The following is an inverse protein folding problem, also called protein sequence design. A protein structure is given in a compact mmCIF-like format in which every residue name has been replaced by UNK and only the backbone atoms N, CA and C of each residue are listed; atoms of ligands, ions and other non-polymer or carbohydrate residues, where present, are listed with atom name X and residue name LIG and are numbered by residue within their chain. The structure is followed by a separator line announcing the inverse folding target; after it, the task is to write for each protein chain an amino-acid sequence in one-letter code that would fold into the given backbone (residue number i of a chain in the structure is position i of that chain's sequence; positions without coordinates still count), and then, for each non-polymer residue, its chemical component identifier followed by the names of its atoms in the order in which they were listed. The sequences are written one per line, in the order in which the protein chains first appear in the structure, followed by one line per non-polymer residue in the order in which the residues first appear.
data_IF_839665262173
#
_entry.id   IF_839665262173
#
_cell.length_a   1.000
_cell.length_b   1.000
_cell.length_c   1.000
_cell.angle_alpha   90.00
_cell.angle_beta   90.00
_cell.angle_gamma   90.00
#
_symmetry.space_group_name_H-M   'P 1'
#
loop_
_entity.id
_entity.type
_entity.pdbx_description
1 polymer ?
#
# COMPACT_ATOMS: atom_id res chain seq x y z
N UNK A 1 1.57 -19.37 13.62
CA UNK A 1 2.52 -18.03 13.64
C UNK A 1 2.19 -16.66 14.66
N UNK A 2 2.76 -16.74 15.67
CA UNK A 2 2.12 -16.00 17.04
C UNK A 2 2.96 -14.77 16.59
N UNK A 3 2.08 -13.84 15.93
CA UNK A 3 2.38 -12.27 16.17
C UNK A 3 2.35 -11.43 17.32
N UNK A 4 3.22 -10.70 17.53
CA UNK A 4 3.40 -9.81 18.60
C UNK A 4 2.30 -8.22 18.58
N UNK A 5 1.67 -8.32 17.55
CA UNK A 5 0.65 -7.35 17.43
C UNK A 5 -0.64 -7.74 18.24
N UNK A 6 -0.92 -7.21 19.75
CA UNK A 6 -2.30 -6.98 19.74
C UNK A 6 -3.37 -7.14 18.50
N UNK A 7 -3.97 -8.08 19.00
CA UNK A 7 -5.50 -7.76 18.01
C UNK A 7 -5.27 -7.89 16.41
N UNK A 8 -4.46 -9.10 16.11
CA UNK A 8 -3.72 -8.81 14.76
C UNK A 8 -5.08 -9.31 13.65
N UNK A 9 -5.88 -10.73 14.42
CA UNK A 9 -7.02 -10.74 13.48
C UNK A 9 -8.40 -9.71 13.46
N UNK A 10 -8.47 -9.12 14.96
CA UNK A 10 -9.44 -8.21 14.39
C UNK A 10 -8.95 -7.39 13.45
N UNK A 11 -7.49 -6.77 12.80
CA UNK A 11 -7.47 -5.86 12.26
C UNK A 11 -7.47 -6.26 10.74
N UNK A 12 -6.92 -7.74 10.02
CA UNK A 12 -7.06 -8.47 9.14
C UNK A 12 -8.84 -8.27 8.83
N UNK A 13 -9.79 -8.46 9.71
CA UNK A 13 -11.06 -8.84 9.41
C UNK A 13 -11.50 -7.03 9.12
N UNK A 14 -10.98 -6.12 9.95
CA UNK A 14 -11.39 -5.18 9.23
C UNK A 14 -10.44 -4.76 8.23
N UNK A 15 -9.46 -4.72 7.43
CA UNK A 15 -9.13 -4.25 6.21
C UNK A 15 -10.04 -5.04 5.21
N UNK A 16 -10.43 -6.14 5.78
CA UNK A 16 -11.25 -7.50 4.48
C UNK A 16 -12.26 -6.34 4.50
N UNK A 17 -12.98 -6.11 5.78
CA UNK A 17 -14.21 -5.70 5.62
C UNK A 17 -14.69 -4.55 4.76
N UNK A 18 -13.46 -3.48 5.04
CA UNK A 18 -12.93 -2.34 4.11
C UNK A 18 -13.33 -2.91 2.91
N UNK A 19 -12.65 -3.27 2.61
CA UNK A 19 -12.39 -4.44 0.80
C UNK A 19 -13.61 -4.33 0.69
N UNK A 20 -14.66 -5.23 1.18
CA UNK A 20 -15.55 -5.76 0.51
C UNK A 20 -17.13 -4.71 0.65
N UNK A 21 -16.82 -3.58 1.47
CA UNK A 21 -17.18 -2.07 1.08
C UNK A 21 -17.21 -1.17 0.43
N UNK A 22 -15.51 -1.25 -0.46
CA UNK A 22 -14.82 -0.74 -1.53
C UNK A 22 -15.88 -1.68 -2.90
N UNK A 23 -15.55 -2.97 -2.83
CA UNK A 23 -16.42 -3.58 -3.75
C UNK A 23 -17.90 -3.55 -3.96
N UNK A 24 -19.02 -3.48 -3.01
CA UNK A 24 -19.78 -2.78 -3.09
C UNK A 24 -20.04 -1.54 -3.83
N UNK A 25 -19.43 -0.60 -3.62
CA UNK A 25 -19.21 1.12 -4.16
C UNK A 25 -18.94 0.63 -5.45
N UNK A 26 -17.83 0.05 -5.67
CA UNK A 26 -17.19 -0.35 -6.96
C UNK A 26 -18.18 -1.08 -8.32
N UNK A 27 -19.01 -2.19 -7.27
CA UNK A 27 -19.85 -2.36 -8.73
C UNK A 27 -21.23 -1.80 -8.28
N UNK A 28 -21.40 -0.46 -8.15
CA UNK A 28 -22.54 0.43 -8.26
C UNK A 28 -22.50 1.50 -9.14
N UNK A 29 -23.40 2.11 -9.64
CA UNK A 29 -23.08 3.48 -9.80
C UNK A 29 -22.94 4.45 -9.36
N UNK A 30 -21.33 4.71 -8.83
CA UNK A 30 -20.92 5.97 -7.74
C UNK A 30 -20.55 7.33 -8.64
N UNK A 31 -20.75 8.16 -7.70
CA UNK A 31 -20.24 9.87 -7.94
C UNK A 31 -18.63 9.63 -7.47
N UNK A 32 -18.07 10.35 -7.97
CA UNK A 32 -16.98 10.98 -8.45
C UNK A 32 -16.85 12.35 -8.20
N UNK A 33 -16.24 12.93 -6.52
CA UNK A 33 -16.12 13.72 -6.40
C UNK A 33 -14.66 13.83 -6.08
N UNK A 34 -14.16 15.62 -6.20
CA UNK A 34 -12.96 15.85 -5.87
C UNK A 34 -12.68 16.76 -4.62
N UNK A 35 -10.83 16.37 -4.13
CA UNK A 35 -10.61 16.93 -3.45
C UNK A 35 -10.30 18.54 -3.51
N UNK A 36 -9.51 18.96 -2.69
CA UNK A 36 -8.97 20.39 -3.05
C UNK A 36 -7.41 20.18 -3.40
N UNK A 37 -6.94 19.21 -3.94
CA UNK A 37 -6.04 18.92 -4.66
C UNK A 37 -6.32 18.55 -6.09
N UNK A 38 -7.40 18.62 -6.01
CA UNK A 38 -8.00 17.52 -7.87
C UNK A 38 -7.82 16.23 -7.54
N UNK A 39 -7.28 15.82 -6.65
CA UNK A 39 -7.44 13.88 -6.82
C UNK A 39 -8.90 13.63 -6.41
N UNK A 40 -9.54 12.57 -7.34
CA UNK A 40 -10.89 12.00 -6.88
C UNK A 40 -11.07 11.64 -5.47
N UNK A 41 -12.30 11.13 -5.05
CA UNK A 41 -12.42 10.88 -3.81
C UNK A 41 -13.89 10.43 -4.23
N UNK A 42 -14.34 9.36 -3.69
CA UNK A 42 -15.66 8.53 -3.91
C UNK A 42 -16.01 8.26 -2.07
N UNK A 43 -17.22 7.47 -2.77
CA UNK A 43 -18.41 7.10 -1.01
C UNK A 43 -17.09 5.52 -0.52
N UNK A 44 -16.59 5.05 -1.53
CA UNK A 44 -15.80 3.85 -1.07
C UNK A 44 -14.92 4.63 -0.25
N UNK A 45 -13.91 5.40 -0.41
CA UNK A 45 -12.91 6.16 0.03
C UNK A 45 -13.52 6.59 2.27
N UNK A 46 -14.86 7.31 1.88
CA UNK A 46 -15.26 7.40 3.14
C UNK A 46 -15.98 6.37 3.72
N UNK A 47 -16.56 5.38 3.29
CA UNK A 47 -16.74 4.14 3.76
C UNK A 47 -15.10 3.45 4.56
N UNK A 48 -14.45 3.02 3.36
CA UNK A 48 -13.46 2.11 4.47
C UNK A 48 -13.04 3.20 5.15
N UNK A 49 -12.64 4.55 5.36
CA UNK A 49 -11.89 5.18 6.21
C UNK A 49 -12.90 5.02 7.40
N UNK A 50 -13.77 5.38 7.51
CA UNK A 50 -15.18 4.71 8.87
C UNK A 50 -14.61 3.21 9.52
N UNK A 51 -14.81 2.41 8.55
CA UNK A 51 -14.92 1.31 9.03
C UNK A 51 -13.24 1.15 9.89
N UNK A 52 -12.40 1.50 9.13
CA UNK A 52 -11.28 1.09 9.49
C UNK A 52 -10.68 1.95 11.10
N UNK A 53 -11.25 3.35 11.13
CA UNK A 53 -10.80 4.10 12.03
C UNK A 53 -11.91 3.67 13.50
N UNK A 54 -13.52 2.96 13.12
CA UNK A 54 -14.00 2.49 14.34
C UNK A 54 -13.52 1.34 14.89
N UNK A 55 -12.50 0.58 14.21
CA UNK A 55 -11.54 -0.85 14.77
C UNK A 55 -10.54 -0.37 15.23
N UNK A 56 -9.91 0.57 14.48
CA UNK A 56 -8.52 1.13 15.49
C UNK A 56 -8.88 2.14 16.58
N UNK A 57 -9.57 2.73 16.65
CA UNK A 57 -9.65 3.45 17.58
C UNK A 57 -10.13 2.96 19.26
N UNK A 58 -10.64 1.47 19.01
CA UNK A 58 -10.33 0.75 20.42
C UNK A 58 -8.84 -0.05 20.32
N UNK A 59 -7.82 0.50 19.84
CA UNK A 59 -6.41 0.56 20.47
C UNK A 59 -5.70 1.61 21.06
N UNK A 60 -6.75 2.87 21.01
CA UNK A 60 -6.13 4.18 21.67
C UNK A 60 -4.60 4.41 21.05
N UNK A 61 -4.43 3.96 19.97
CA UNK A 61 -3.82 4.71 19.34
C UNK A 61 -4.18 5.43 18.51
N UNK A 62 -3.07 7.04 18.12
CA UNK A 62 -3.68 7.88 17.40
C UNK A 62 -3.81 7.24 15.28
N UNK A 63 -4.63 7.87 14.96
CA UNK A 63 -4.62 7.44 13.66
C UNK A 63 -3.93 8.76 12.71
N UNK A 64 -3.45 8.48 11.40
CA UNK A 64 -3.27 9.02 10.11
C UNK A 64 -4.08 8.43 9.26
N UNK A 65 -4.41 9.47 8.75
CA UNK A 65 -5.50 8.76 7.21
C UNK A 65 -5.33 10.07 5.95
N UNK A 66 -5.28 9.49 5.32
CA UNK A 66 -5.17 10.16 4.14
C UNK A 66 -6.94 11.22 3.91
N UNK A 67 -7.79 10.27 4.28
CA UNK A 67 -9.42 10.94 4.57
C UNK A 67 -9.33 11.45 5.68
N UNK A 68 -8.40 12.49 6.37
CA UNK A 68 -8.56 12.91 7.71
C UNK A 68 -7.42 14.34 7.59
N UNK A 69 -8.36 15.25 8.13
CA UNK A 69 -7.29 16.27 8.47
C UNK A 69 -6.16 16.13 9.79
N UNK A 70 -5.14 16.10 9.50
CA UNK A 70 -3.92 15.77 10.27
C UNK A 70 -3.84 17.17 12.05
N UNK A 71 -4.41 16.76 12.65
CA UNK A 71 -4.63 17.99 13.78
C UNK A 71 -3.21 17.78 15.02
N UNK A 72 -1.80 16.71 14.34
CA UNK A 72 -0.31 16.85 14.20
C UNK A 72 -0.24 16.03 16.15
N UNK A 73 -1.67 15.80 16.58
CA UNK A 73 -1.52 15.02 18.06
C UNK A 73 -0.98 13.73 17.90
N UNK A 74 -0.79 13.28 16.93
CA UNK A 74 0.24 11.99 17.05
C UNK A 74 1.57 11.81 16.87
N UNK A 75 1.99 13.02 17.19
CA UNK A 75 3.29 13.55 17.02
C UNK A 75 4.11 13.68 18.28
N UNK A 76 3.07 13.33 19.35
CA UNK A 76 3.98 12.98 20.94
C UNK A 76 3.78 11.54 21.22
N UNK A 77 3.36 10.76 20.22
CA UNK A 77 3.05 9.27 20.56
C UNK A 77 4.21 8.73 20.46
N UNK A 78 4.52 7.94 20.36
CA UNK A 78 5.34 6.61 20.47
C UNK A 78 5.17 6.05 19.15
N UNK A 79 3.68 5.43 18.94
CA UNK A 79 3.18 4.72 18.50
C UNK A 79 2.01 5.19 17.43
N UNK A 80 1.81 4.85 16.08
CA UNK A 80 0.89 6.07 15.24
C UNK A 80 0.10 4.83 14.09
N UNK A 81 -1.33 4.52 13.80
CA UNK A 81 -1.57 4.04 12.86
C UNK A 81 -1.22 4.95 11.53
N UNK A 82 -1.28 4.03 10.41
CA UNK A 82 -1.07 4.83 9.29
C UNK A 82 -1.92 4.16 8.37
N UNK A 83 -2.95 5.13 7.64
CA UNK A 83 -3.87 4.43 7.08
C UNK A 83 -4.18 4.95 5.40
N UNK A 84 -4.42 4.29 4.36
CA UNK A 84 -4.68 4.37 3.05
C UNK A 84 -6.02 3.82 2.88
N UNK A 85 -7.32 4.63 3.08
CA UNK A 85 -8.48 3.60 3.00
C UNK A 85 -8.99 2.95 1.60
N UNK A 86 -8.10 3.91 0.39
CA UNK A 86 -8.66 3.38 -0.88
C UNK A 86 -6.95 3.74 -1.77
N UNK A 87 -5.73 3.24 -1.71
CA UNK A 87 -5.28 3.75 -2.79
C UNK A 87 -5.38 3.22 -3.78
N UNK A 88 -4.77 4.23 -4.89
CA UNK A 88 -5.36 3.94 -6.54
C UNK A 88 -6.77 4.32 -6.51
N UNK A 89 -7.82 5.74 -6.21
CA UNK A 89 -8.67 6.25 -6.40
C UNK A 89 -8.89 6.08 -8.17
N UNK A 90 -7.96 6.71 -8.51
CA UNK A 90 -8.00 6.95 -10.10
C UNK A 90 -8.30 5.69 -10.92
N UNK A 91 -7.62 4.62 -10.21
CA UNK A 91 -7.59 3.37 -10.90
C UNK A 91 -9.13 2.51 -10.53
N UNK A 92 -9.50 2.88 -9.26
CA UNK A 92 -10.48 2.68 -8.72
C UNK A 92 -11.98 2.96 -9.77
N UNK A 93 -11.85 4.27 -10.08
CA UNK A 93 -12.84 5.21 -10.78
C UNK A 93 -12.71 4.56 -12.61
N UNK A 94 -11.56 4.45 -13.27
CA UNK A 94 -11.41 3.93 -14.28
C UNK A 94 -11.17 2.37 -14.46
N UNK A 95 -12.07 1.53 -13.38
CA UNK A 95 -12.31 0.13 -13.56
C UNK A 95 -11.43 -0.75 -13.88
N UNK A 96 -10.03 -0.16 -13.24
CA UNK A 96 -8.76 -0.93 -13.85
C UNK A 96 -9.39 -2.53 -12.61
N UNK A 97 -9.64 -2.36 -11.64
CA UNK A 97 -9.41 -3.43 -10.44
C UNK A 97 -8.31 -3.34 -9.65
N UNK A 98 -7.12 -2.30 -9.76
CA UNK A 98 -5.69 -2.50 -9.33
C UNK A 98 -5.80 -1.67 -8.16
N UNK A 99 -6.42 -1.33 -7.46
CA UNK A 99 -6.49 -0.28 -6.20
C UNK A 99 -6.63 -1.67 -4.78
N UNK A 100 -6.11 -0.29 -3.85
CA UNK A 100 -5.75 -1.47 -2.42
C UNK A 100 -6.15 -0.59 -0.94
N UNK A 101 -6.04 -1.18 -0.02
CA UNK A 101 -6.28 -0.95 1.49
C UNK A 101 -5.19 -0.95 1.88
N UNK A 102 -4.84 -0.02 2.61
CA UNK A 102 -3.28 -0.14 3.15
C UNK A 102 -3.53 0.25 4.85
N UNK A 103 -3.24 -0.41 5.67
CA UNK A 103 -2.69 -0.49 7.06
C UNK A 103 -1.50 -0.38 7.45
N UNK A 104 -0.54 0.68 8.27
CA UNK A 104 0.80 0.37 8.92
C UNK A 104 0.45 0.71 10.10
N UNK A 105 1.38 0.30 10.93
CA UNK A 105 1.64 0.48 12.04
C UNK A 105 3.24 0.68 12.21
N UNK A 106 3.07 1.75 12.82
CA UNK A 106 4.75 2.88 13.37
C UNK A 106 4.94 3.08 14.66
N UNK A 107 6.03 2.54 15.16
CA UNK A 107 6.27 2.63 16.21
C UNK A 107 8.20 3.68 16.49
N UNK A 108 8.04 4.82 17.01
CA UNK A 108 9.03 5.66 17.10
C UNK A 108 9.71 5.83 15.74
N UNK A 109 9.12 6.11 14.33
CA UNK A 109 9.13 6.47 13.18
C UNK A 109 9.19 5.25 12.42
N UNK A 110 9.03 4.08 12.80
CA UNK A 110 9.56 3.04 12.35
C UNK A 110 8.64 2.43 11.85
N UNK A 111 7.73 1.83 10.80
CA UNK A 111 6.72 0.77 9.89
C UNK A 111 7.21 -0.45 11.07
N UNK A 112 6.44 -0.69 11.77
CA UNK A 112 6.40 -1.88 12.51
C UNK A 112 5.69 -3.42 12.18
N UNK A 113 4.60 -2.95 10.93
CA UNK A 113 3.50 -3.79 10.52
C UNK A 113 2.83 -3.44 9.36
N UNK A 114 2.64 -3.92 8.50
CA UNK A 114 2.14 -3.31 7.18
C UNK A 114 1.19 -4.46 6.93
N UNK A 115 0.37 -4.18 6.63
CA UNK A 115 -1.20 -4.52 5.72
C UNK A 115 -1.60 -4.13 4.73
N UNK A 116 -1.79 -4.46 3.36
CA UNK A 116 -2.28 -4.10 2.16
C UNK A 116 -3.13 -5.05 1.27
N UNK A 117 -4.25 -5.01 1.49
CA UNK A 117 -5.35 -5.75 0.46
C UNK A 117 -5.44 -5.44 -0.71
N UNK A 118 -5.86 -6.45 -1.54
CA UNK A 118 -6.41 -6.15 -3.00
C UNK A 118 -7.63 -6.55 -3.39
N UNK A 119 -8.71 -5.77 -3.01
CA UNK A 119 -9.89 -6.42 -2.96
C UNK A 119 -10.58 -7.00 -4.49
N UNK A 120 -10.13 -6.94 -4.88
CA UNK A 120 -10.55 -7.16 -6.56
C UNK A 120 -10.26 -9.11 -6.90
N UNK A 121 -8.82 -9.22 -6.34
CA UNK A 121 -8.48 -10.57 -6.25
C UNK A 121 -8.04 -11.23 -5.04
N UNK A 122 -8.63 -10.66 -3.86
CA UNK A 122 -8.77 -11.09 -2.42
C UNK A 122 -7.48 -11.72 -1.84
N UNK A 123 -6.80 -10.72 -2.19
CA UNK A 123 -5.19 -11.10 -1.80
C UNK A 123 -4.44 -10.21 -0.79
N UNK A 124 -4.54 -10.74 0.56
CA UNK A 124 -3.58 -9.58 1.62
C UNK A 124 -2.42 -9.82 1.65
N UNK A 125 -1.84 -9.09 2.15
CA UNK A 125 -0.15 -8.87 2.20
C UNK A 125 0.11 -8.10 3.94
N UNK A 126 1.02 -9.22 4.30
CA UNK A 126 1.20 -8.99 5.69
C UNK A 126 2.47 -8.81 6.12
N UNK A 127 2.95 -8.15 6.87
CA UNK A 127 4.06 -8.22 7.55
C UNK A 127 4.03 -7.53 9.00
N UNK A 128 5.26 -8.44 9.76
CA UNK A 128 5.46 -7.53 10.81
C UNK A 128 7.08 -8.00 10.84
N UNK A 129 7.32 -6.36 11.75
CA UNK A 129 8.95 -6.43 12.12
C UNK A 129 9.98 -7.74 12.62
N UNK A 130 10.75 -8.42 11.73
CA UNK A 130 11.49 -9.42 12.43
C UNK A 130 10.95 -10.74 12.08
N UNK A 131 9.64 -11.37 11.69
CA UNK A 131 8.79 -11.97 11.14
C UNK A 131 8.60 -12.31 9.79
N UNK A 132 9.45 -11.34 9.05
CA UNK A 132 9.05 -11.50 7.35
C UNK A 132 7.39 -11.29 7.26
N UNK A 133 7.56 -11.29 5.75
CA UNK A 133 6.39 -10.92 4.88
C UNK A 133 5.54 -12.17 3.86
N UNK A 134 4.30 -12.16 3.97
CA UNK A 134 3.44 -12.91 3.98
C UNK A 134 2.17 -12.47 2.60
N UNK A 135 1.82 -13.13 1.88
CA UNK A 135 0.41 -13.50 0.88
C UNK A 135 -0.69 -14.22 1.79
N UNK A 136 -2.18 -13.86 1.85
CA UNK A 136 -2.28 -14.99 1.83
C UNK A 136 -3.76 -14.51 0.67
N UNK A 137 -4.00 -15.64 -0.28
CA UNK A 137 -5.14 -15.94 -0.85
C UNK A 137 -5.92 -17.38 -0.81
N UNK A 138 -6.21 -17.79 -1.83
CA UNK A 138 -7.43 -18.56 -2.43
C UNK A 138 -6.60 -20.21 -1.64
N UNK A 139 -5.25 -20.05 -1.38
CA UNK A 139 -4.25 -21.51 -1.58
C UNK A 139 -4.28 -21.51 0.04
N UNK A 140 -4.51 -20.03 0.81
CA UNK A 140 -4.01 -19.71 1.96
C UNK A 140 -2.41 -18.97 2.79
N UNK A 141 -2.08 -18.65 3.40
CA UNK A 141 -0.82 -17.93 3.80
C UNK A 141 0.67 -18.70 2.93
N UNK A 142 1.14 -17.91 2.65
CA UNK A 142 2.25 -18.19 1.52
C UNK A 142 3.24 -17.10 2.38
N UNK A 143 4.64 -17.37 2.33
CA UNK A 143 5.86 -16.65 2.65
C UNK A 143 6.71 -15.84 0.94
N UNK A 144 6.62 -14.62 1.70
CA UNK A 144 6.80 -14.05 0.09
C UNK A 144 8.76 -13.30 0.30
N UNK A 145 8.87 -13.11 -0.87
CA UNK A 145 10.21 -12.66 -0.44
C UNK A 145 10.47 -12.15 -1.74
N UNK A 146 11.44 -10.75 -2.30
CA UNK A 146 11.89 -10.54 -3.31
C UNK A 146 12.79 -11.40 -3.88
N UNK A 147 13.23 -11.38 -5.12
CA UNK A 147 14.36 -12.00 -5.77
C UNK A 147 14.91 -11.50 -6.25
N UNK A 148 16.61 -12.44 -6.22
CA UNK A 148 17.81 -11.45 -6.32
C UNK A 148 18.10 -11.75 -7.98
N UNK A 149 18.24 -10.12 -8.27
CA UNK A 149 18.68 -10.19 -9.66
C UNK A 149 20.12 -9.74 -9.70
N UNK A 150 21.03 -10.44 -10.13
CA UNK A 150 22.23 -10.10 -10.34
C UNK A 150 22.42 -8.70 -11.33
N UNK A 151 22.26 -8.07 -11.89
CA UNK A 151 22.17 -7.27 -13.35
C UNK A 151 20.48 -6.56 -13.49
N UNK A 152 20.97 -5.55 -13.04
CA UNK A 152 19.94 -4.77 -13.29
C UNK A 152 19.27 -4.18 -14.28
N UNK A 153 20.02 -4.76 -15.51
CA UNK A 153 19.39 -3.91 -17.18
C UNK A 153 18.29 -5.35 -17.13
N UNK A 154 18.76 -6.45 -16.55
CA UNK A 154 18.02 -7.52 -16.91
C UNK A 154 16.41 -7.72 -15.67
N UNK A 155 16.52 -6.69 -14.83
CA UNK A 155 15.42 -6.16 -14.17
C UNK A 155 13.98 -6.37 -15.39
N UNK A 156 13.24 -6.53 -14.50
CA UNK A 156 11.58 -6.18 -14.79
C UNK A 156 10.83 -4.74 -13.70
N UNK A 157 11.12 -3.65 -14.22
CA UNK A 157 10.68 -2.40 -13.64
C UNK A 157 9.06 -2.70 -13.78
N UNK A 158 8.50 -1.66 -12.60
CA UNK A 158 7.22 -1.58 -12.68
C UNK A 158 7.09 -0.12 -12.76
N UNK A 159 6.25 0.60 -13.55
CA UNK A 159 5.86 1.58 -13.21
C UNK A 159 4.19 2.62 -13.69
N UNK A 160 4.21 3.39 -13.09
CA UNK A 160 2.75 4.36 -13.21
C UNK A 160 1.85 3.99 -14.35
N UNK A 161 0.74 3.69 -14.12
CA UNK A 161 0.19 3.72 -15.65
C UNK A 161 -0.07 4.98 -16.06
N UNK A 162 -0.22 6.18 -15.21
CA UNK A 162 -1.07 7.46 -15.14
C UNK A 162 0.07 8.55 -14.88
N UNK A 163 0.87 8.33 -14.55
CA UNK A 163 2.03 9.18 -13.96
C UNK A 163 3.36 8.92 -14.55
N UNK A 164 3.86 7.67 -15.35
CA UNK A 164 5.41 7.84 -16.31
C UNK A 164 5.90 9.26 -16.59
N UNK A 165 6.51 9.62 -15.68
CA UNK A 165 7.13 11.22 -16.28
C UNK A 165 8.52 10.77 -16.65
N UNK A 166 9.05 11.94 -17.87
CA UNK A 166 10.18 12.01 -18.63
C UNK A 166 11.17 11.22 -17.63
N UNK A 167 11.25 11.86 -16.55
CA UNK A 167 12.49 11.64 -15.89
C UNK A 167 12.73 10.05 -15.35
N UNK A 168 11.59 9.79 -15.33
CA UNK A 168 11.19 8.69 -15.25
C UNK A 168 11.89 7.17 -16.04
N UNK A 169 11.37 7.95 -17.11
CA UNK A 169 11.91 7.03 -18.48
C UNK A 169 13.27 7.38 -18.75
N UNK A 170 13.91 8.18 -18.46
CA UNK A 170 15.49 8.46 -18.85
C UNK A 170 15.77 7.43 -18.05
N UNK A 171 15.64 7.50 -16.63
CA UNK A 171 16.13 6.49 -15.11
C UNK A 171 16.36 5.11 -16.14
N UNK A 172 14.95 4.59 -16.57
CA UNK A 172 15.06 3.46 -16.82
C UNK A 172 16.00 2.93 -18.22
N UNK A 173 16.17 4.03 -19.44
CA UNK A 173 17.50 3.92 -20.09
C UNK A 173 18.51 3.95 -19.44
N UNK A 174 19.29 4.99 -18.35
CA UNK A 174 20.16 4.96 -17.91
C UNK A 174 20.81 3.68 -16.96
N UNK A 175 19.88 2.76 -16.59
CA UNK A 175 20.10 1.55 -16.16
C UNK A 175 20.20 0.74 -17.47
N UNK A 176 19.79 0.89 -18.08
CA UNK A 176 19.81 -0.32 -19.07
C UNK A 176 18.09 -1.17 -19.37
N UNK A 177 17.24 -0.54 -18.57
CA UNK A 177 15.99 -1.46 -17.90
C UNK A 177 15.57 -1.37 -19.36
N UNK A 178 15.17 -2.23 -20.38
CA UNK A 178 14.29 -2.44 -20.63
C UNK A 178 12.82 -3.05 -21.24
N UNK A 179 12.50 -3.88 -19.92
CA UNK A 179 11.89 -4.64 -19.48
C UNK A 179 10.86 -4.21 -18.17
N UNK A 180 9.57 -3.33 -19.20
CA UNK A 180 8.65 -2.65 -18.06
C UNK A 180 6.93 -3.31 -18.02
N UNK A 181 6.24 -3.11 -16.74
CA UNK A 181 5.14 -3.86 -16.46
C UNK A 181 4.56 -2.23 -15.94
N UNK A 182 3.08 -2.38 -16.47
CA UNK A 182 1.96 -1.39 -16.01
C UNK A 182 1.22 -1.77 -14.93
N UNK A 183 1.43 -1.34 -13.61
CA UNK A 183 0.44 -1.78 -12.58
C UNK A 183 -0.26 -0.14 -11.82
N UNK A 184 -1.24 -0.55 -11.34
CA UNK A 184 -1.75 0.69 -10.48
C UNK A 184 -1.36 0.54 -9.08
N UNK A 185 -1.65 1.77 -8.27
CA UNK A 185 -1.63 1.90 -6.55
C UNK A 185 -0.32 1.70 -6.17
N UNK A 186 -0.35 0.66 -4.71
CA UNK A 186 1.06 0.36 -3.90
C UNK A 186 1.19 -1.20 -4.64
N UNK A 187 0.37 -1.59 -5.41
CA UNK A 187 0.51 -2.77 -5.78
C UNK A 187 2.20 -3.11 -6.63
N UNK A 188 2.56 -1.95 -7.28
CA UNK A 188 4.03 -1.81 -7.91
C UNK A 188 4.65 -2.35 -6.46
N UNK A 189 4.52 -2.07 -5.46
CA UNK A 189 5.75 -2.80 -4.25
C UNK A 189 5.22 -4.07 -3.66
N UNK A 190 4.29 -4.58 -4.02
CA UNK A 190 3.23 -5.94 -3.54
C UNK A 190 4.28 -6.79 -4.65
N UNK A 191 3.85 -6.63 -5.91
CA UNK A 191 4.62 -7.53 -6.54
C UNK A 191 6.00 -7.54 -6.88
N UNK A 192 7.11 -6.22 -6.50
CA UNK A 192 8.58 -6.51 -6.03
C UNK A 192 8.55 -6.81 -4.97
N UNK A 193 7.69 -7.45 -3.72
CA UNK A 193 8.24 -8.12 -2.57
C UNK A 193 7.57 -9.09 -2.20
N UNK A 194 6.69 -9.84 -3.54
CA UNK A 194 5.97 -11.46 -4.15
C UNK A 194 7.81 -12.06 -4.84
N UNK A 195 8.24 -10.97 -5.51
CA UNK A 195 9.31 -11.29 -6.00
C UNK A 195 8.76 -11.73 -7.81
N UNK A 196 7.65 -11.00 -8.23
CA UNK A 196 6.75 -11.22 -9.22
C UNK A 196 7.64 -9.90 -10.54
N UNK A 197 8.14 -8.87 -9.45
CA UNK A 197 8.76 -7.78 -10.32
C UNK A 197 9.93 -7.49 -9.59
N UNK A 198 11.11 -6.28 -10.14
CA UNK A 198 12.50 -6.11 -9.45
C UNK A 198 12.63 -4.81 -9.09
N UNK A 199 11.80 -3.85 -9.44
CA UNK A 199 12.20 -2.27 -9.17
C UNK A 199 10.85 -1.97 -9.47
N UNK A 200 10.36 -0.93 -8.94
CA UNK A 200 9.80 0.30 -8.82
C UNK A 200 9.87 1.50 -8.83
N UNK A 201 10.32 2.52 -9.86
CA UNK A 201 10.64 3.77 -10.14
C UNK A 201 9.34 4.78 -9.78
N UNK A 202 9.42 5.80 -8.92
CA UNK A 202 8.91 7.28 -8.97
C UNK A 202 9.58 7.85 -8.62
N UNK A 203 9.57 9.41 -9.16
CA UNK A 203 9.97 10.46 -9.14
C UNK A 203 8.85 11.71 -8.96
N UNK A 204 7.95 11.34 -8.33
CA UNK A 204 6.34 12.15 -7.90
C UNK A 204 7.54 12.43 -6.65
N UNK A 205 6.54 14.16 -6.40
CA UNK A 205 6.65 14.32 -4.96
C UNK A 205 5.54 15.07 -3.92
N UNK A 206 4.32 13.97 -4.74
CA UNK A 206 3.40 13.89 -4.10
C UNK A 206 3.26 12.49 -3.20
N UNK A 207 3.90 12.03 -2.99
CA UNK A 207 3.89 10.95 -1.57
C UNK A 207 3.85 10.97 -0.50
N UNK A 208 3.27 10.69 -0.16
CA UNK A 208 2.44 11.07 2.07
C UNK A 208 3.28 9.63 2.14
N UNK A 209 3.14 9.53 3.89
CA UNK A 209 3.48 8.76 4.80
C UNK A 209 2.39 7.36 4.69
N UNK A 210 0.88 7.46 4.25
CA UNK A 210 0.04 6.77 4.48
C UNK A 210 0.35 6.08 2.73
N UNK A 211 1.15 6.57 1.56
CA UNK A 211 1.52 5.39 0.49
C UNK A 211 2.42 4.78 0.56
N UNK A 212 3.20 5.03 1.84
CA UNK A 212 4.66 4.10 2.17
C UNK A 212 4.52 3.18 3.22
N UNK A 213 3.83 3.62 4.46
CA UNK A 213 3.94 2.86 5.53
C UNK A 213 3.82 1.47 5.72
N UNK A 214 2.85 1.19 5.17
CA UNK A 214 2.38 -0.11 5.41
C UNK A 214 3.67 -1.21 4.36
N UNK A 215 3.73 -0.33 3.13
CA UNK A 215 4.27 -1.18 1.75
C UNK A 215 6.18 -1.03 2.59
N UNK A 216 6.10 -0.38 3.02
CA UNK A 216 7.81 -0.19 3.30
C UNK A 216 7.91 -1.48 4.51
N UNK A 217 7.23 -1.59 5.27
CA UNK A 217 7.03 -2.45 6.32
C UNK A 217 7.21 -3.63 5.49
N UNK A 218 6.26 -3.94 4.64
CA UNK A 218 6.13 -5.59 3.67
C UNK A 218 7.54 -5.47 2.83
N UNK A 219 7.78 -4.82 1.92
CA UNK A 219 9.06 -4.76 1.19
C UNK A 219 9.95 -5.01 1.99
N UNK A 220 10.92 -4.39 3.42
CA UNK A 220 11.51 -4.46 4.33
C UNK A 220 11.67 -6.03 4.69
N UNK A 221 10.65 -6.73 5.01
CA UNK A 221 10.56 -7.73 5.38
C UNK A 221 10.81 -8.73 4.37
N UNK A 222 10.03 -8.58 3.38
CA UNK A 222 10.32 -9.88 2.17
C UNK A 222 11.94 -9.81 1.58
N UNK A 223 13.22 -9.03 2.15
CA UNK A 223 14.45 -8.97 1.67
C UNK A 223 14.57 -7.45 0.94
N UNK A 224 13.91 -6.92 0.33
CA UNK A 224 13.58 -5.67 -0.62
C UNK A 224 14.57 -4.45 0.23
N UNK A 225 14.16 -3.09 -0.44
CA UNK A 225 14.40 -2.11 -0.09
C UNK A 225 13.31 -0.91 -0.75
N UNK A 226 13.04 -0.09 0.04
CA UNK A 226 12.35 1.42 -0.22
C UNK A 226 13.25 2.30 0.34
N UNK A 227 13.85 3.14 -0.87
CA UNK A 227 15.05 4.43 -0.46
C UNK A 227 14.16 5.91 -0.98
N UNK A 228 14.70 6.32 -0.69
CA UNK A 228 14.46 7.82 -2.06
C UNK A 228 15.95 7.72 -2.58
N UNK A 229 15.77 8.90 -3.62
CA UNK A 229 16.95 8.98 -4.93
C UNK A 229 18.20 9.09 -4.44
N UNK A 230 18.34 9.03 -3.21
CA UNK A 230 20.11 9.07 -2.72
C UNK A 230 20.11 7.71 -2.17
N UNK A 231 19.81 6.64 -1.74
CA UNK A 231 19.57 5.64 -1.70
C UNK A 231 19.41 5.35 0.00
#
# INVERSE_FOLDING_TARGET
VSSKIPHLETIIDTITKAGDKILEVYESNFQVEKKDDNSPITKADLESNKIIKESLLQTRIPILSEEDTDDKSRMDSEKVWIIDPLDGTQDFVNKTGEFTVMIGLVENHIPIMGLVYWPTEKKLYFAENGFGAFCYDSQGWTKISVRNVEEVAKSLALVSRHHLSDKEKQLLKDLEISKTAQIGSTLKVMEVAAGRADIYLTTTTKMHQWDTAASWCIISEAGGKMTNLLG
#
